data_IF_552596535095
#
_entry.id   IF_552596535095
#
_cell.length_a   1.000
_cell.length_b   1.000
_cell.length_c   1.000
_cell.angle_alpha   90.00
_cell.angle_beta   90.00
_cell.angle_gamma   90.00
#
_symmetry.space_group_name_H-M   'P 1'
#
loop_
_entity.id
_entity.type
_entity.pdbx_description
1 polymer ?
#
# COMPACT_ATOMS: atom_id res chain seq x y z
N UNK A 1 -7.42 -10.81 4.78
CA UNK A 1 -6.95 -9.86 6.58
C UNK A 1 -6.20 -8.86 6.28
N UNK A 2 -5.88 -7.90 7.04
CA UNK A 2 -5.24 -6.49 7.12
C UNK A 2 -4.48 -6.42 8.34
N UNK A 3 -3.52 -6.41 8.39
CA UNK A 3 -2.26 -6.50 9.61
C UNK A 3 -1.81 -4.51 9.88
N UNK A 4 -1.79 -3.87 10.88
CA UNK A 4 -1.62 -2.59 10.92
C UNK A 4 -1.28 -2.39 12.85
N UNK A 5 -0.11 -1.56 12.73
CA UNK A 5 0.46 -1.26 14.04
C UNK A 5 -0.34 0.23 14.99
N UNK A 6 -1.59 0.37 13.74
CA UNK A 6 -1.93 1.53 14.39
C UNK A 6 -3.75 1.03 14.86
N UNK A 7 -3.66 1.22 16.31
CA UNK A 7 -4.40 0.79 17.15
C UNK A 7 -6.15 1.16 16.26
N UNK A 8 -6.00 2.51 16.17
CA UNK A 8 -7.26 3.09 15.48
C UNK A 8 -7.81 2.78 14.74
N UNK A 9 -7.03 2.63 13.18
CA UNK A 9 -6.88 1.58 12.44
C UNK A 9 -7.34 0.17 12.48
N UNK A 10 -7.26 -0.65 13.70
CA UNK A 10 -7.82 -1.92 13.77
C UNK A 10 -9.00 -1.78 14.37
N UNK A 11 -9.59 -0.83 15.25
CA UNK A 11 -10.79 -0.47 16.10
C UNK A 11 -11.28 -0.19 14.81
N UNK A 12 -11.25 0.60 13.76
CA UNK A 12 -12.30 0.52 12.67
C UNK A 12 -12.32 -0.13 11.64
N UNK A 13 -11.77 -1.03 11.48
CA UNK A 13 -11.97 -2.34 10.77
C UNK A 13 -12.50 -3.47 11.47
N UNK A 14 -12.09 -3.72 12.30
CA UNK A 14 -13.18 -4.35 13.65
C UNK A 14 -14.62 -4.15 13.59
N UNK A 15 -14.90 -2.55 13.42
CA UNK A 15 -16.42 -1.98 13.51
C UNK A 15 -16.88 -2.59 12.46
N UNK A 16 -15.99 -1.95 11.01
CA UNK A 16 -16.53 -2.76 9.64
C UNK A 16 -16.77 -4.17 9.41
N UNK A 17 -15.83 -4.79 10.59
CA UNK A 17 -16.13 -6.23 10.34
C UNK A 17 -15.06 -7.07 9.37
N UNK A 18 -14.18 -6.18 8.99
CA UNK A 18 -13.18 -6.57 8.57
C UNK A 18 -12.30 -7.56 8.82
N UNK A 19 -11.77 -8.71 8.28
CA UNK A 19 -10.43 -9.72 9.27
C UNK A 19 -9.62 -8.74 9.84
N UNK A 20 -8.72 -8.58 10.56
CA UNK A 20 -7.45 -7.56 11.29
C UNK A 20 -7.16 -7.97 12.40
N UNK A 21 -6.02 -8.11 12.20
CA UNK A 21 -4.92 -8.59 13.05
C UNK A 21 -3.85 -6.98 13.88
N UNK A 22 -3.59 -6.78 14.99
CA UNK A 22 -2.66 -5.78 15.68
C UNK A 22 -1.46 -6.27 15.26
N UNK A 23 -0.10 -5.63 14.86
CA UNK A 23 1.19 -6.25 14.39
C UNK A 23 1.78 -5.28 13.89
N UNK A 24 3.00 -5.20 14.21
CA UNK A 24 4.13 -4.55 12.98
C UNK A 24 4.71 -5.98 12.27
N UNK A 25 4.75 -5.11 10.85
CA UNK A 25 5.27 -6.00 9.87
C UNK A 25 7.09 -6.35 9.69
N UNK A 26 7.29 -4.87 10.35
CA UNK A 26 8.91 -5.16 10.91
C UNK A 26 9.19 -6.17 11.64
N UNK A 27 8.16 -6.86 13.08
CA UNK A 27 8.75 -8.14 13.67
C UNK A 27 8.54 -9.28 13.00
N UNK A 28 9.64 -9.65 13.13
CA UNK A 28 9.82 -11.18 12.60
C UNK A 28 8.98 -12.41 13.07
N UNK A 29 8.76 -12.33 14.41
CA UNK A 29 8.13 -13.20 15.11
C UNK A 29 6.38 -12.91 15.30
N UNK A 30 5.81 -12.13 14.96
CA UNK A 30 4.67 -11.42 14.83
C UNK A 30 4.93 -12.51 13.21
N UNK A 31 5.11 -11.76 12.26
CA UNK A 31 5.52 -12.76 11.08
C UNK A 31 5.03 -13.83 11.00
N UNK A 32 5.56 -14.75 11.69
CA UNK A 32 6.09 -15.93 11.95
C UNK A 32 4.39 -16.56 12.19
N UNK A 33 3.71 -15.61 13.33
CA UNK A 33 2.26 -16.10 13.57
C UNK A 33 1.14 -16.21 12.74
N UNK A 34 1.62 -15.46 11.59
CA UNK A 34 0.58 -15.47 10.36
C UNK A 34 0.42 -16.47 9.43
N UNK A 35 -1.03 -17.00 8.72
CA UNK A 35 -0.79 -17.85 8.47
C UNK A 35 -0.38 -18.01 6.74
N UNK A 36 0.79 -17.71 6.63
CA UNK A 36 1.09 -17.15 5.23
C UNK A 36 1.80 -18.15 4.68
N UNK A 37 1.78 -19.29 4.68
CA UNK A 37 1.66 -20.86 4.12
C UNK A 37 0.28 -20.94 3.29
N UNK A 38 -0.96 -20.07 3.83
CA UNK A 38 -1.92 -20.22 3.27
C UNK A 38 -2.77 -18.93 2.28
N UNK A 39 -2.31 -18.42 2.34
CA UNK A 39 -1.61 -16.67 1.59
C UNK A 39 -2.30 -17.46 -0.12
N UNK A 40 -3.07 -16.68 -0.31
CA UNK A 40 -2.94 -16.18 -2.26
C UNK A 40 -2.15 -15.33 -2.49
N UNK A 41 -2.09 -14.41 -1.87
CA UNK A 41 -2.21 -13.00 -2.28
C UNK A 41 -1.91 -11.69 -0.62
N UNK A 42 -0.52 -11.28 -0.62
CA UNK A 42 -0.39 -10.32 0.07
C UNK A 42 0.15 -8.66 -0.71
N UNK A 43 -0.29 -7.76 -0.30
CA UNK A 43 -0.22 -6.25 -0.66
C UNK A 43 0.48 -5.99 0.43
N UNK A 44 1.66 -5.23 0.46
CA UNK A 44 2.43 -4.32 1.51
C UNK A 44 2.24 -3.10 0.53
N UNK A 45 1.18 -1.62 1.79
CA UNK A 45 1.41 -0.51 1.42
C UNK A 45 2.49 0.38 2.25
N UNK A 46 3.14 -0.35 3.05
CA UNK A 46 4.44 -0.15 3.43
C UNK A 46 5.88 0.69 3.03
N UNK A 47 6.11 1.67 2.97
CA UNK A 47 7.12 2.67 2.47
C UNK A 47 8.49 2.23 2.90
N UNK A 48 8.47 1.01 4.21
CA UNK A 48 10.00 0.84 4.45
C UNK A 48 10.46 -0.12 3.67
N UNK A 49 11.61 -0.07 2.90
CA UNK A 49 12.46 -1.39 2.41
C UNK A 49 13.02 -2.42 3.40
N UNK A 50 13.08 -2.36 4.68
CA UNK A 50 13.83 -3.26 5.15
C UNK A 50 12.57 -4.13 5.97
N UNK A 51 11.45 -3.62 5.78
CA UNK A 51 10.16 -4.19 6.77
C UNK A 51 9.43 -5.47 5.03
N UNK A 52 9.82 -4.39 3.78
CA UNK A 52 9.07 -5.34 2.84
C UNK A 52 9.98 -6.62 2.73
N UNK A 53 11.62 -6.34 2.65
CA UNK A 53 12.28 -7.08 2.29
C UNK A 53 12.53 -8.16 3.12
N UNK A 54 11.83 -8.16 4.29
CA UNK A 54 11.72 -9.51 5.81
C UNK A 54 10.47 -9.66 5.35
N UNK A 55 8.92 -9.23 4.78
CA UNK A 55 7.96 -9.72 4.57
C UNK A 55 8.38 -10.92 3.43
N UNK A 56 8.84 -10.44 2.36
CA UNK A 56 8.84 -11.07 1.08
C UNK A 56 9.57 -12.19 1.46
N UNK A 57 10.88 -12.42 2.39
CA UNK A 57 11.77 -13.33 2.54
C UNK A 57 10.58 -14.93 3.64
N UNK A 58 9.69 -14.12 4.59
CA UNK A 58 9.14 -14.45 4.96
C UNK A 58 8.08 -15.46 4.75
N UNK A 59 7.76 -14.78 3.75
CA UNK A 59 6.52 -15.26 2.90
C UNK A 59 6.97 -16.80 2.00
N UNK A 60 8.22 -16.15 1.10
CA UNK A 60 8.85 -16.93 0.35
C UNK A 60 9.30 -17.93 0.81
N UNK A 61 9.63 -18.55 1.98
CA UNK A 61 10.33 -19.59 2.74
C UNK A 61 9.18 -20.31 3.24
N UNK A 62 7.77 -19.92 3.00
CA UNK A 62 6.72 -21.07 3.20
C UNK A 62 5.79 -21.53 2.33
N UNK A 63 5.80 -20.32 1.19
CA UNK A 63 4.67 -20.12 0.43
C UNK A 63 5.25 -19.15 -1.03
N UNK A 64 5.77 -20.49 -1.87
CA UNK A 64 6.89 -19.94 -2.88
C UNK A 64 5.80 -19.30 -4.06
N UNK A 65 4.31 -20.18 -4.23
CA UNK A 65 3.08 -19.88 -5.16
C UNK A 65 2.29 -18.41 -5.28
N UNK A 66 2.36 -18.09 -3.51
CA UNK A 66 1.81 -16.62 -3.62
C UNK A 66 1.91 -15.25 -4.12
N UNK A 67 1.37 -14.67 -4.74
CA UNK A 67 1.34 -13.28 -5.40
C UNK A 67 1.84 -12.23 -4.21
N UNK A 68 3.03 -11.39 -4.09
CA UNK A 68 3.07 -10.72 -3.17
C UNK A 68 3.69 -9.34 -4.33
N UNK A 69 2.65 -8.55 -3.59
CA UNK A 69 2.86 -7.00 -4.28
C UNK A 69 3.27 -6.24 -3.09
N UNK A 70 4.52 -4.80 -3.58
CA UNK A 70 4.50 -4.28 -2.08
C UNK A 70 4.82 -2.94 -2.68
N UNK A 71 5.25 -1.83 -1.95
CA UNK A 71 5.27 -0.75 -2.78
C UNK A 71 6.85 0.14 -2.46
N UNK A 72 7.41 0.68 -3.09
CA UNK A 72 8.98 0.87 -3.07
C UNK A 72 8.80 2.67 -3.59
N UNK A 73 9.67 3.29 -3.04
CA UNK A 73 10.22 4.72 -3.64
C UNK A 73 11.14 4.78 -4.66
N UNK A 74 12.18 3.67 -4.76
CA UNK A 74 13.33 4.03 -5.28
C UNK A 74 13.58 2.55 -6.21
N UNK A 75 14.35 3.20 -7.05
CA UNK A 75 14.40 1.78 -7.90
C UNK A 75 15.30 0.83 -7.68
N UNK A 76 16.32 1.46 -7.29
CA UNK A 76 17.25 0.01 -6.78
C UNK A 76 16.71 -1.08 -5.68
N UNK A 77 15.83 -0.16 -4.75
CA UNK A 77 15.00 -1.17 -3.55
C UNK A 77 14.09 -1.80 -4.97
N UNK A 78 13.90 -1.53 -5.40
CA UNK A 78 12.66 -1.93 -6.37
C UNK A 78 13.07 -3.58 -7.15
N UNK A 79 14.63 -3.10 -7.41
CA UNK A 79 14.82 -4.52 -8.41
C UNK A 79 15.43 -4.99 -6.68
N UNK A 80 15.96 -5.17 -5.63
CA UNK A 80 16.42 -5.55 -4.79
C UNK A 80 15.15 -6.63 -4.14
N UNK A 81 13.84 -6.09 -4.14
CA UNK A 81 12.68 -6.72 -3.52
C UNK A 81 12.69 -7.50 -5.08
N UNK A 82 12.68 -7.17 -5.75
CA UNK A 82 12.11 -7.91 -6.90
C UNK A 82 13.38 -9.68 -7.24
N UNK A 83 14.49 -9.10 -6.90
CA UNK A 83 15.69 -10.62 -6.37
C UNK A 83 15.17 -11.14 -5.88
N UNK A 84 14.37 -10.47 -4.17
CA UNK A 84 14.23 -11.29 -3.47
C UNK A 84 12.55 -12.34 -3.54
N UNK A 85 12.32 -11.79 -4.48
CA UNK A 85 10.66 -12.86 -5.24
C UNK A 85 9.80 -11.87 -5.13
N UNK A 86 9.73 -10.70 -4.57
CA UNK A 86 8.56 -9.89 -5.21
C UNK A 86 7.60 -10.14 -6.48
N UNK A 87 6.49 -10.40 -7.00
CA UNK A 87 5.84 -10.70 -7.71
C UNK A 87 5.78 -9.30 -8.71
N UNK A 88 5.23 -8.19 -7.95
CA UNK A 88 5.42 -6.54 -8.62
C UNK A 88 5.65 -5.58 -7.19
N UNK A 89 6.63 -4.95 -7.63
CA UNK A 89 7.04 -3.60 -6.99
C UNK A 89 6.23 -2.15 -7.90
N UNK A 90 5.31 -1.59 -6.23
CA UNK A 90 4.68 -0.74 -7.23
C UNK A 90 5.49 0.35 -7.21
N UNK A 91 5.38 1.49 -7.82
CA UNK A 91 6.44 2.82 -7.73
C UNK A 91 5.66 3.71 -7.74
N UNK A 92 5.17 4.81 -6.96
CA UNK A 92 3.82 5.38 -6.94
C UNK A 92 4.24 6.79 -7.68
N UNK A 93 5.39 7.39 -7.66
CA UNK A 93 5.86 8.52 -8.37
C UNK A 93 5.43 8.01 -9.75
N UNK A 94 5.85 7.21 -10.59
CA UNK A 94 6.03 6.46 -12.16
C UNK A 94 4.19 6.43 -12.00
N UNK A 95 3.62 5.79 -10.81
CA UNK A 95 1.84 5.47 -11.49
C UNK A 95 1.77 7.12 -11.68
N UNK A 96 1.94 7.96 -10.71
CA UNK A 96 1.32 9.41 -10.72
C UNK A 96 1.26 10.36 -12.15
N UNK A 97 3.02 9.87 -12.16
CA UNK A 97 3.30 10.68 -13.72
C UNK A 97 2.60 9.75 -14.54
N UNK A 98 2.26 8.44 -14.84
CA UNK A 98 1.06 7.97 -15.85
C UNK A 98 0.21 8.25 -15.71
N UNK A 99 -0.84 8.60 -14.49
CA UNK A 99 -1.79 9.19 -14.36
C UNK A 99 -1.90 10.34 -15.08
N UNK A 100 -1.12 11.40 -14.64
CA UNK A 100 -0.81 13.17 -14.92
C UNK A 100 -0.74 12.82 -16.93
N UNK A 101 -0.33 12.15 -17.04
CA UNK A 101 -0.42 11.75 -18.79
C UNK A 101 -1.21 11.35 -19.20
N UNK A 102 -2.32 10.36 -18.74
CA UNK A 102 -3.43 10.18 -19.16
C UNK A 102 -4.57 11.00 -18.92
N UNK A 103 -4.37 11.72 -18.09
CA UNK A 103 -4.90 13.22 -17.69
C UNK A 103 -4.83 14.19 -18.60
N UNK A 104 -3.65 14.40 -18.99
CA UNK A 104 -3.58 15.38 -20.51
C UNK A 104 -4.04 14.80 -22.01
N UNK A 105 -3.88 13.89 -22.04
CA UNK A 105 -4.25 12.67 -23.38
C UNK A 105 -5.30 13.08 -23.15
N UNK A 106 -6.81 12.16 -22.30
CA UNK A 106 -7.86 12.59 -22.07
C UNK A 106 -8.75 14.11 -22.30
N UNK A 107 -7.83 15.56 -21.61
CA UNK A 107 -8.10 16.66 -21.24
C UNK A 107 -7.86 17.90 -22.34
N UNK A 108 -6.60 17.34 -22.94
CA UNK A 108 -5.62 18.21 -23.78
C UNK A 108 -4.88 19.56 -22.47
N UNK A 109 -5.48 20.69 -23.20
CA UNK A 109 -5.17 21.95 -22.33
C UNK A 109 -6.80 23.02 -21.69
N UNK A 110 -7.63 22.21 -21.73
CA UNK A 110 -8.89 22.22 -21.80
C UNK A 110 -9.55 22.57 -19.98
N UNK A 111 -8.75 23.83 -19.72
CA UNK A 111 -9.39 24.21 -18.22
C UNK A 111 -10.77 23.59 -17.38
N UNK A 112 -11.28 24.15 -18.45
CA UNK A 112 -12.74 23.38 -17.72
C UNK A 112 -13.28 21.82 -17.60
N UNK A 113 -12.46 21.36 -17.98
CA UNK A 113 -12.11 19.94 -18.06
C UNK A 113 -11.52 19.35 -16.80
N UNK A 114 -10.52 20.53 -16.44
CA UNK A 114 -9.28 19.96 -15.39
C UNK A 114 -10.41 20.51 -14.54
N UNK A 115 -11.03 21.49 -14.15
CA UNK A 115 -12.41 21.96 -13.17
C UNK A 115 -13.14 21.40 -12.65
N UNK A 116 -13.73 19.85 -13.44
CA UNK A 116 -14.63 19.36 -13.67
C UNK A 116 -13.86 18.20 -12.49
N UNK A 117 -12.66 17.73 -13.02
CA UNK A 117 -11.95 16.72 -12.48
C UNK A 117 -11.69 16.94 -11.29
N UNK A 118 -11.22 18.70 -11.38
CA UNK A 118 -11.07 18.89 -9.48
C UNK A 118 -12.35 18.66 -8.92
N UNK A 119 -13.32 19.21 -8.97
CA UNK A 119 -15.11 19.04 -8.21
C UNK A 119 -14.74 17.46 -7.82
N UNK A 120 -14.87 16.60 -8.93
CA UNK A 120 -14.80 15.11 -8.60
C UNK A 120 -14.00 14.44 -7.62
N UNK A 121 -12.39 14.62 -8.03
CA UNK A 121 -11.61 14.79 -7.04
C UNK A 121 -11.42 14.94 -5.64
N UNK A 122 -12.29 16.27 -5.54
CA UNK A 122 -12.38 16.90 -4.34
C UNK A 122 -13.32 15.83 -3.30
N UNK A 123 -14.70 15.49 -3.89
CA UNK A 123 -15.57 14.46 -3.64
C UNK A 123 -14.72 13.20 -3.08
N UNK A 124 -14.00 12.76 -3.85
CA UNK A 124 -13.12 11.10 -3.15
C UNK A 124 -12.39 11.42 -2.25
N UNK A 125 -12.02 12.92 -1.96
CA UNK A 125 -10.77 12.88 -1.15
C UNK A 125 -11.60 13.44 0.13
N UNK A 126 -12.80 13.73 0.22
CA UNK A 126 -14.04 14.22 0.92
C UNK A 126 -14.32 12.60 1.71
N UNK A 127 -14.80 12.07 1.10
CA UNK A 127 -15.11 10.39 1.27
C UNK A 127 -14.02 9.80 1.79
N UNK A 128 -12.60 10.00 1.25
CA UNK A 128 -11.45 9.17 1.65
C UNK A 128 -11.25 9.65 2.97
N UNK A 129 -11.38 10.78 3.52
CA UNK A 129 -11.32 11.54 4.97
C UNK A 129 -12.38 11.36 5.83
N UNK A 130 -13.39 10.78 5.32
CA UNK A 130 -14.50 10.30 6.29
C UNK A 130 -14.24 9.40 6.78
N UNK A 131 -13.74 8.23 5.91
CA UNK A 131 -13.48 7.18 6.37
C UNK A 131 -12.10 6.95 7.09
N UNK A 132 -11.27 8.05 7.47
CA UNK A 132 -10.46 7.84 8.30
C UNK A 132 -9.13 7.84 7.13
N UNK A 133 -8.57 7.07 5.93
CA UNK A 133 -7.53 7.26 5.32
C UNK A 133 -6.82 8.72 5.03
N UNK A 134 -6.57 9.74 5.59
CA UNK A 134 -5.72 10.25 6.04
C UNK A 134 -4.53 9.77 6.83
N UNK A 135 -3.31 10.44 5.62
CA UNK A 135 -1.95 10.02 6.05
C UNK A 135 -1.86 10.67 7.58
N UNK A 136 -1.30 9.87 8.59
CA UNK A 136 -0.90 10.29 10.14
C UNK A 136 -0.12 11.12 10.21
N UNK A 137 0.11 12.25 10.78
CA UNK A 137 -0.05 13.93 10.76
C UNK A 137 1.41 13.64 11.62
N UNK A 138 2.74 13.84 10.69
CA UNK A 138 4.19 13.47 11.45
C UNK A 138 3.89 14.60 12.48
N UNK A 139 4.20 13.62 13.67
CA UNK A 139 4.22 15.15 15.39
C UNK A 139 5.50 15.99 14.29
N UNK A 140 5.08 17.44 14.48
CA UNK A 140 5.50 18.44 14.28
C UNK A 140 6.86 18.40 15.73
N UNK A 141 8.33 17.97 14.97
CA UNK A 141 9.13 18.35 15.88
C UNK A 141 9.24 19.94 16.37
#
# INVERSE_FOLDING_TARGET
MVADFDPEVIKKLKAEKIPCVYGDADDGEFLDELPLNKIKFAVSTIPDFATNLLLIKKIRRVNKPAIVMVISHNIGEAEKLYAVGASYVILPHFLGGNFASDLIAKHGFNSRKYAREKINHLKYLAHRKMIGHEHPMRPTT
#
